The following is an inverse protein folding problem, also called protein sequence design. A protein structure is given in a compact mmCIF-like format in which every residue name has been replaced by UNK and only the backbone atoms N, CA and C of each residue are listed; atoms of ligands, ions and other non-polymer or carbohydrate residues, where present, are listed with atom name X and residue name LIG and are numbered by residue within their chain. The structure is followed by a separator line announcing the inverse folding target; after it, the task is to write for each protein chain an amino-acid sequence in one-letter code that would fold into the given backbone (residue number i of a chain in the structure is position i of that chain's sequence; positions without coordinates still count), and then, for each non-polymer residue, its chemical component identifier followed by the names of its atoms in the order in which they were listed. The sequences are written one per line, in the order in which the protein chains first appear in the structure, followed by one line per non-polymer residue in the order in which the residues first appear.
data_IF_405026982350
#
_entry.id   IF_405026982350
#
_cell.length_a   1.000
_cell.length_b   1.000
_cell.length_c   1.000
_cell.angle_alpha   90.00
_cell.angle_beta   90.00
_cell.angle_gamma   90.00
#
_symmetry.space_group_name_H-M   'P 1'
#
loop_
_entity.id
_entity.type
_entity.pdbx_description
1 polymer ?
#
# COMPACT_ATOMS: atom_id res chain seq x y z
N UNK A 1 -13.47 -25.27 -20.03
CA UNK A 1 -13.54 -24.51 -18.88
C UNK A 1 -14.06 -23.03 -18.44
N UNK A 2 -15.76 -23.22 -19.17
CA UNK A 2 -16.35 -22.05 -18.51
C UNK A 2 -16.66 -21.57 -17.31
N UNK A 3 -15.98 -20.54 -16.63
CA UNK A 3 -15.58 -20.09 -15.46
C UNK A 3 -17.52 -19.34 -15.28
N UNK A 4 -18.16 -19.80 -14.11
CA UNK A 4 -19.43 -19.31 -14.09
C UNK A 4 -19.59 -18.05 -13.00
N UNK A 5 -20.62 -17.51 -13.27
CA UNK A 5 -20.74 -16.37 -12.95
C UNK A 5 -20.01 -14.88 -13.08
N UNK A 6 -20.41 -13.77 -12.24
CA UNK A 6 -19.53 -12.56 -12.76
C UNK A 6 -18.00 -12.33 -12.70
N UNK A 7 -17.03 -13.63 -12.55
CA UNK A 7 -15.96 -14.01 -12.73
C UNK A 7 -15.66 -14.09 -14.41
N UNK A 8 -16.36 -14.06 -15.14
CA UNK A 8 -16.93 -14.32 -16.41
C UNK A 8 -16.31 -13.06 -17.31
N UNK A 9 -16.87 -11.80 -16.67
CA UNK A 9 -16.52 -10.33 -16.95
C UNK A 9 -14.86 -10.10 -16.75
N UNK A 10 -14.15 -10.86 -15.69
CA UNK A 10 -12.70 -10.73 -15.50
C UNK A 10 -11.96 -11.24 -16.51
N UNK A 11 -11.83 -11.05 -17.51
CA UNK A 11 -10.89 -11.53 -18.38
C UNK A 11 -9.61 -11.65 -18.57
N UNK A 12 -8.95 -11.93 -19.68
CA UNK A 12 -7.67 -11.65 -19.66
C UNK A 12 -7.12 -10.30 -19.71
N UNK A 13 -8.08 -9.47 -21.02
CA UNK A 13 -7.86 -7.88 -20.95
C UNK A 13 -8.19 -6.86 -19.68
N UNK A 14 -8.78 -7.24 -18.77
CA UNK A 14 -9.11 -6.32 -17.11
C UNK A 14 -7.31 -6.88 -16.71
N UNK A 15 -7.24 -7.93 -16.48
CA UNK A 15 -5.95 -8.42 -16.24
C UNK A 15 -4.59 -7.49 -16.64
N UNK A 16 -4.45 -7.52 -18.08
CA UNK A 16 -3.55 -6.35 -18.97
C UNK A 16 -4.04 -5.06 -18.49
N UNK A 17 -5.27 -4.15 -18.53
CA UNK A 17 -5.56 -3.19 -17.91
C UNK A 17 -5.11 -2.72 -16.39
N UNK A 18 -5.50 -3.92 -15.74
CA UNK A 18 -4.86 -3.81 -14.11
C UNK A 18 -3.15 -3.40 -14.01
N UNK A 19 -2.82 -4.79 -14.82
CA UNK A 19 -1.21 -4.95 -14.56
C UNK A 19 -0.47 -3.42 -15.03
N UNK A 20 -1.30 -2.00 -16.31
CA UNK A 20 -0.86 -1.38 -16.91
C UNK A 20 -0.93 -0.33 -15.15
N UNK A 21 -1.80 -0.50 -14.55
CA UNK A 21 -2.19 0.47 -13.49
C UNK A 21 -1.23 0.21 -12.17
N UNK A 22 -0.44 -0.82 -11.98
CA UNK A 22 0.19 -1.41 -11.33
C UNK A 22 1.10 -0.13 -10.44
N UNK A 23 2.01 0.54 -11.42
CA UNK A 23 2.62 1.37 -11.17
C UNK A 23 2.19 2.52 -10.42
N UNK A 24 0.86 3.28 -11.03
CA UNK A 24 -0.02 4.40 -9.95
C UNK A 24 -0.46 3.85 -8.63
N UNK A 25 -0.48 2.79 -8.83
CA UNK A 25 -1.24 2.18 -7.66
C UNK A 25 -0.47 2.27 -6.39
N UNK A 26 1.06 1.37 -7.12
CA UNK A 26 2.14 1.48 -6.07
C UNK A 26 2.50 2.94 -5.25
N UNK A 27 1.79 3.79 -6.45
CA UNK A 27 2.65 5.28 -5.94
C UNK A 27 1.74 6.03 -5.05
N UNK A 28 0.30 5.54 -5.20
CA UNK A 28 -0.68 5.87 -4.47
C UNK A 28 -0.90 5.71 -3.02
N UNK A 29 -0.56 4.08 -3.48
CA UNK A 29 -0.39 3.25 -1.93
C UNK A 29 0.59 3.99 -1.03
N UNK A 30 1.45 3.68 -1.40
CA UNK A 30 3.08 4.52 -0.30
C UNK A 30 2.70 5.69 0.11
N UNK A 31 1.90 6.69 -0.46
CA UNK A 31 1.68 8.25 -0.31
C UNK A 31 0.73 8.13 0.59
N UNK A 32 -0.15 7.46 0.46
CA UNK A 32 -1.25 7.36 1.65
C UNK A 32 -0.99 6.70 2.88
N UNK A 33 -0.14 5.46 2.32
CA UNK A 33 0.86 5.15 3.92
C UNK A 33 1.68 5.61 4.69
N UNK A 34 2.12 6.86 3.75
CA UNK A 34 3.25 8.06 4.42
C UNK A 34 2.37 8.95 5.09
N UNK A 35 1.15 8.94 4.28
CA UNK A 35 0.23 10.42 5.47
C UNK A 35 -0.25 9.50 6.36
N UNK A 36 -0.66 8.30 6.52
CA UNK A 36 -1.18 7.64 7.54
C UNK A 36 -0.41 7.63 8.49
N UNK A 37 0.95 7.73 8.32
CA UNK A 37 2.04 6.65 9.22
C UNK A 37 2.62 8.73 9.62
N UNK A 38 2.40 9.58 9.08
CA UNK A 38 2.82 10.91 9.25
C UNK A 38 1.53 11.09 10.85
N UNK A 39 0.22 11.25 9.99
CA UNK A 39 -1.07 11.58 11.00
C UNK A 39 -1.16 10.62 12.42
N UNK A 40 -0.89 9.84 12.31
CA UNK A 40 -0.90 9.14 13.69
C UNK A 40 0.35 8.73 14.44
N UNK A 41 1.26 9.18 14.01
CA UNK A 41 2.78 9.37 14.21
C UNK A 41 2.94 7.66 14.80
N UNK A 42 2.76 6.82 13.70
CA UNK A 42 3.03 5.24 13.63
C UNK A 42 4.53 5.26 14.43
N UNK A 43 4.55 4.62 15.60
CA UNK A 43 6.25 4.16 15.73
C UNK A 43 6.48 3.11 15.21
N UNK A 44 5.69 2.04 14.90
CA UNK A 44 5.86 0.65 14.31
C UNK A 44 6.91 0.80 13.56
N UNK A 45 6.42 1.82 12.20
CA UNK A 45 6.65 2.00 11.26
C UNK A 45 8.07 2.94 11.47
N UNK A 46 7.62 4.55 11.79
CA UNK A 46 8.80 5.73 11.86
C UNK A 46 9.65 4.94 12.74
N UNK A 47 10.06 4.18 13.71
CA UNK A 47 10.92 4.03 14.67
C UNK A 47 12.54 3.63 13.92
N UNK A 48 12.19 3.01 12.92
CA UNK A 48 13.13 2.40 11.68
C UNK A 48 13.58 4.01 10.77
N UNK A 49 13.35 4.71 11.39
CA UNK A 49 13.74 6.05 9.98
C UNK A 49 14.54 7.05 10.86
N UNK A 50 15.77 7.09 10.56
CA UNK A 50 16.99 7.60 11.24
C UNK A 50 16.56 9.38 11.90
N UNK A 51 15.62 9.74 11.34
CA UNK A 51 15.19 10.88 11.52
C UNK A 51 14.63 10.97 12.68
N UNK A 52 13.66 9.75 12.99
CA UNK A 52 12.56 10.31 13.93
C UNK A 52 13.15 9.05 15.12
N UNK A 53 14.44 8.48 15.25
CA UNK A 53 14.20 7.48 16.08
C UNK A 53 14.73 7.88 17.71
N UNK A 54 14.70 9.34 17.79
CA UNK A 54 14.88 9.95 18.67
C UNK A 54 13.21 10.65 19.29
N UNK A 55 12.43 9.94 18.65
CA UNK A 55 10.89 10.22 19.04
C UNK A 55 10.37 9.29 20.06
N UNK A 56 10.40 8.54 19.96
CA UNK A 56 9.81 6.71 20.28
C UNK A 56 11.27 6.14 21.27
N UNK A 57 11.27 7.17 22.27
CA UNK A 57 12.28 6.35 23.34
C UNK A 57 11.87 4.81 23.91
N UNK A 58 11.96 3.89 23.62
CA UNK A 58 11.85 2.83 24.66
C UNK A 58 11.88 3.62 26.41
N UNK A 59 11.06 3.79 26.52
CA UNK A 59 10.96 3.44 28.27
C UNK A 59 11.12 1.64 29.32
N UNK A 60 12.54 1.29 29.34
CA UNK A 60 12.36 0.08 29.56
C UNK A 60 11.28 -0.46 31.22
#
# INVERSE_FOLDING_TARGET
MALPGPLRTIGKKQIEIMSRWIGTSMAFGATAGLGVCYATDWKLVLQYLPYYNGKFVTEE
#
